data_IF_435204315121
#
_entry.id   IF_435204315121
#
_cell.length_a   1.000
_cell.length_b   1.000
_cell.length_c   1.000
_cell.angle_alpha   90.00
_cell.angle_beta   90.00
_cell.angle_gamma   90.00
#
_symmetry.space_group_name_H-M   'P 1'
#
loop_
_entity.id
_entity.type
_entity.pdbx_description
1 polymer ?
#
# COMPACT_ATOMS: atom_id res chain seq x y z
N UNK A 1 -8.65 8.88 16.95
CA UNK A 1 -7.78 9.37 16.56
C UNK A 1 -6.81 8.56 15.08
N UNK A 2 -7.28 9.17 14.32
CA UNK A 2 -6.24 9.01 13.08
C UNK A 2 -4.65 9.10 13.24
N UNK A 3 -4.38 7.76 13.91
CA UNK A 3 -2.99 7.42 14.16
C UNK A 3 -1.94 7.59 13.00
N UNK A 4 -2.32 7.15 11.76
CA UNK A 4 -1.35 7.79 10.87
C UNK A 4 -2.67 8.64 9.82
N UNK A 5 -1.71 9.12 9.10
CA UNK A 5 -2.20 9.85 7.92
C UNK A 5 -2.42 9.77 6.89
N UNK A 6 -2.77 10.23 5.56
CA UNK A 6 -2.71 9.79 4.30
C UNK A 6 -1.69 8.93 3.21
N UNK A 7 -1.60 8.43 3.10
CA UNK A 7 -0.55 7.57 2.52
C UNK A 7 -0.07 8.54 1.40
N UNK A 8 1.60 8.78 1.07
CA UNK A 8 1.96 9.44 -0.17
C UNK A 8 1.54 8.70 -1.41
N UNK A 9 0.77 9.32 -2.81
CA UNK A 9 0.96 8.55 -3.97
C UNK A 9 0.99 8.98 -4.98
N UNK A 10 0.94 8.25 -5.87
CA UNK A 10 1.40 8.66 -7.69
C UNK A 10 0.47 9.83 -7.73
N UNK A 11 0.42 9.97 -9.08
CA UNK A 11 -0.82 10.74 -9.71
C UNK A 11 -1.80 10.50 -10.32
N UNK A 12 -1.43 8.84 -10.60
CA UNK A 12 -2.59 7.80 -10.75
C UNK A 12 -2.76 7.22 -9.49
N UNK A 13 -3.16 7.73 -8.50
CA UNK A 13 -3.64 7.15 -7.10
C UNK A 13 -2.84 5.90 -6.52
N UNK A 14 -2.16 5.83 -7.42
CA UNK A 14 -1.11 4.26 -6.45
C UNK A 14 -0.32 4.14 -5.79
N UNK A 15 -0.28 4.07 -4.60
CA UNK A 15 1.07 4.17 -3.13
C UNK A 15 2.24 4.51 -3.95
N UNK A 16 2.64 5.17 -3.25
CA UNK A 16 4.43 5.68 -3.84
C UNK A 16 4.87 5.46 -2.45
N UNK A 17 4.94 5.55 -1.16
CA UNK A 17 5.30 5.27 0.45
C UNK A 17 4.54 4.85 1.20
N UNK A 18 5.15 3.81 2.08
CA UNK A 18 3.78 3.05 3.00
C UNK A 18 5.12 2.78 4.48
N UNK A 19 5.01 2.89 5.56
CA UNK A 19 5.92 2.83 6.59
C UNK A 19 5.11 1.72 7.20
N UNK A 20 6.26 0.57 7.48
CA UNK A 20 5.85 -0.74 8.27
C UNK A 20 6.23 -0.65 9.36
N UNK A 21 4.62 -0.41 10.26
CA UNK A 21 4.41 -0.24 11.68
C UNK A 21 5.58 -1.05 12.50
N UNK A 22 6.33 -2.26 11.95
CA UNK A 22 6.69 -3.14 12.89
C UNK A 22 8.18 -3.13 13.35
N UNK A 23 8.93 -2.40 11.94
CA UNK A 23 9.92 -1.73 12.14
C UNK A 23 10.67 -0.44 11.77
N UNK A 24 9.54 0.78 11.40
CA UNK A 24 9.78 1.38 11.04
C UNK A 24 10.21 2.04 9.68
N UNK A 25 10.55 0.68 9.09
CA UNK A 25 11.29 1.30 7.69
C UNK A 25 10.54 1.28 6.63
N UNK A 26 10.66 1.82 5.40
CA UNK A 26 9.63 2.68 4.27
C UNK A 26 9.85 1.79 3.17
N UNK A 27 8.40 1.35 2.76
CA UNK A 27 8.48 0.36 1.75
C UNK A 27 8.09 1.39 0.52
N UNK A 28 8.74 1.54 -0.90
CA UNK A 28 8.58 2.37 -1.86
C UNK A 28 7.94 1.52 -3.08
N UNK A 29 7.34 2.50 -3.87
CA UNK A 29 6.35 1.74 -4.60
C UNK A 29 6.47 2.24 -6.18
N UNK A 30 6.34 1.54 -7.20
CA UNK A 30 6.32 2.15 -8.58
C UNK A 30 4.81 2.76 -8.90
N UNK A 31 5.43 3.91 -9.88
CA UNK A 31 3.87 4.31 -10.52
C UNK A 31 3.40 3.82 -11.51
N UNK A 32 3.67 2.37 -11.80
CA UNK A 32 2.89 1.43 -12.28
C UNK A 32 2.37 0.39 -11.44
N UNK A 33 1.57 -0.83 -12.54
CA UNK A 33 1.31 -1.60 -11.68
C UNK A 33 1.79 -2.91 -11.54
N UNK A 34 2.15 -3.13 -10.31
CA UNK A 34 3.23 -3.99 -9.76
C UNK A 34 2.67 -5.61 -9.48
N UNK A 35 1.40 -5.74 -9.29
CA UNK A 35 1.15 -6.81 -9.25
C UNK A 35 0.07 -7.56 -9.80
N UNK A 36 1.55 -8.34 -10.53
CA UNK A 36 0.72 -9.18 -11.63
C UNK A 36 -0.01 -10.39 -11.34
N UNK A 37 -0.78 -10.84 -11.98
CA UNK A 37 -1.79 -11.95 -12.00
C UNK A 37 -1.37 -13.07 -11.24
N UNK A 38 -0.44 -13.36 -11.69
CA UNK A 38 -0.34 -14.33 -10.49
C UNK A 38 -0.43 -14.55 -9.09
N UNK A 39 -0.09 -13.02 -8.70
CA UNK A 39 -0.29 -13.22 -7.20
C UNK A 39 -1.21 -12.32 -6.69
N UNK A 40 -2.03 -12.23 -7.58
CA UNK A 40 -3.83 -11.37 -7.32
C UNK A 40 -4.22 -12.59 -6.33
N UNK A 41 -4.48 -13.87 -6.25
CA UNK A 41 -5.05 -15.02 -5.06
C UNK A 41 -4.40 -14.72 -3.76
N UNK A 42 -3.47 -14.11 -3.68
CA UNK A 42 -2.53 -13.73 -2.63
C UNK A 42 -2.87 -12.58 -1.34
N UNK A 43 -3.65 -11.87 -2.36
CA UNK A 43 -4.69 -10.57 -1.68
C UNK A 43 -5.64 -10.78 -1.02
N UNK A 44 -5.26 -10.63 0.53
CA UNK A 44 -6.27 -10.42 0.95
C UNK A 44 -7.63 -8.88 1.05
N UNK A 45 -9.15 -9.09 1.18
CA UNK A 45 -9.87 -8.09 0.92
C UNK A 45 -10.61 -8.77 2.71
N UNK A 46 -10.75 -6.89 3.30
CA UNK A 46 -11.27 -6.74 4.24
C UNK A 46 -12.13 -6.30 4.49
N UNK A 47 -13.33 -6.09 5.32
CA UNK A 47 -14.67 -5.70 4.98
C UNK A 47 -14.66 -5.10 7.02
N UNK A 48 -15.05 -3.89 6.34
CA UNK A 48 -15.14 -2.85 7.55
C UNK A 48 -16.73 -3.49 8.29
N UNK A 49 -16.63 -3.27 9.72
CA UNK A 49 -18.21 -3.67 10.18
C UNK A 49 -18.64 -2.40 10.63
#
# INVERSE_FOLDING_TARGET
METYGEPERWHNDFLRCTNVKSNGYYTYWRPHRECDDKYLHTAKLFEYA
#
